data_IF_173530029832
#
_entry.id   IF_173530029832
#
_cell.length_a   1.000
_cell.length_b   1.000
_cell.length_c   1.000
_cell.angle_alpha   90.00
_cell.angle_beta   90.00
_cell.angle_gamma   90.00
#
_symmetry.space_group_name_H-M   'P 1'
#
loop_
_entity.id
_entity.type
_entity.pdbx_description
1 polymer ?
#
# COMPACT_ATOMS: atom_id res chain seq x y z
N UNK A 1 23.36 17.38 -16.79
CA UNK A 1 22.82 15.93 -17.33
C UNK A 1 20.93 15.51 -16.54
N UNK A 2 20.53 15.49 -17.57
CA UNK A 2 18.88 15.37 -17.45
C UNK A 2 18.78 13.91 -16.67
N UNK A 3 18.70 13.73 -15.66
CA UNK A 3 18.19 12.57 -14.81
C UNK A 3 16.72 11.69 -15.24
N UNK A 4 16.75 10.98 -15.88
CA UNK A 4 15.82 9.85 -16.20
C UNK A 4 14.92 10.06 -15.04
N UNK A 5 13.69 10.08 -15.39
CA UNK A 5 12.74 10.17 -14.05
C UNK A 5 12.82 8.62 -13.49
N UNK A 6 12.40 8.52 -12.24
CA UNK A 6 12.32 7.04 -11.78
C UNK A 6 11.15 6.18 -12.85
N UNK A 7 10.06 6.80 -13.00
CA UNK A 7 9.20 5.99 -14.57
C UNK A 7 9.43 5.52 -15.50
N UNK A 8 10.86 5.69 -16.15
CA UNK A 8 10.92 5.25 -16.85
C UNK A 8 12.54 4.42 -17.03
N UNK A 9 12.64 4.44 -15.84
CA UNK A 9 13.84 3.35 -15.20
C UNK A 9 13.34 1.77 -15.20
N UNK A 10 14.00 1.34 -15.48
CA UNK A 10 13.42 -0.07 -15.53
C UNK A 10 14.65 -1.20 -13.97
N UNK A 11 15.33 -0.41 -14.23
CA UNK A 11 15.52 -1.04 -12.39
C UNK A 11 14.94 -0.57 -11.29
N UNK A 12 14.19 0.81 -11.72
CA UNK A 12 13.63 1.37 -10.33
C UNK A 12 12.35 0.79 -10.62
N UNK A 13 11.46 0.19 -11.51
CA UNK A 13 10.13 -0.60 -11.92
C UNK A 13 10.20 -2.27 -11.41
N UNK A 14 11.72 -2.30 -11.94
CA UNK A 14 11.77 -4.10 -11.16
C UNK A 14 11.60 -3.83 -9.84
N UNK A 15 12.71 -2.95 -9.08
CA UNK A 15 12.51 -3.11 -7.72
C UNK A 15 11.45 -3.08 -7.57
N UNK A 16 10.49 -1.80 -7.54
CA UNK A 16 8.64 -1.77 -7.22
C UNK A 16 8.24 -3.51 -7.40
N UNK A 17 8.08 -3.92 -8.79
CA UNK A 17 7.23 -4.99 -9.36
C UNK A 17 7.54 -6.34 -8.26
N UNK A 18 8.67 -6.12 -7.99
CA UNK A 18 9.74 -7.82 -8.03
C UNK A 18 9.87 -7.87 -6.61
N UNK A 19 10.00 -6.36 -5.60
CA UNK A 19 10.78 -6.26 -4.52
C UNK A 19 9.75 -6.05 -3.40
N UNK A 20 9.41 -4.17 -4.05
CA UNK A 20 8.73 -3.80 -2.85
C UNK A 20 7.41 -4.09 -2.90
N UNK A 21 6.45 -4.60 -3.44
CA UNK A 21 4.73 -5.27 -3.76
C UNK A 21 4.52 -6.58 -3.20
N UNK A 22 5.47 -7.24 -3.60
CA UNK A 22 5.35 -8.44 -3.16
C UNK A 22 5.84 -8.78 -1.52
N UNK A 23 6.43 -8.14 -1.02
CA UNK A 23 6.79 -7.59 0.08
C UNK A 23 5.74 -6.95 1.13
N UNK A 24 5.32 -6.14 0.64
CA UNK A 24 4.33 -5.31 1.27
C UNK A 24 3.04 -6.45 1.15
N UNK A 25 2.59 -6.78 0.08
CA UNK A 25 1.43 -7.76 -0.37
C UNK A 25 1.01 -8.56 0.81
N UNK A 26 2.62 -9.19 1.13
CA UNK A 26 2.79 -10.52 1.84
C UNK A 26 2.53 -9.80 3.24
N UNK A 27 3.38 -8.68 3.80
CA UNK A 27 3.09 -8.45 4.92
C UNK A 27 1.86 -7.92 5.22
N UNK A 28 1.01 -7.16 4.49
CA UNK A 28 -0.42 -7.05 4.58
C UNK A 28 -1.18 -8.22 4.76
N UNK A 29 -0.61 -9.05 4.30
CA UNK A 29 -1.69 -10.26 4.43
C UNK A 29 -1.39 -11.18 5.50
N UNK A 30 -0.37 -10.79 5.97
CA UNK A 30 -0.02 -11.49 6.99
C UNK A 30 -0.71 -10.60 8.20
N UNK A 31 -0.76 -9.57 8.53
CA UNK A 31 -1.38 -8.69 9.01
C UNK A 31 -2.90 -8.66 9.25
N UNK A 32 -3.38 -8.64 7.79
CA UNK A 32 -4.99 -9.55 7.62
C UNK A 32 -5.61 -10.66 8.91
N UNK A 33 -4.74 -11.02 8.32
CA UNK A 33 -4.57 -12.60 8.65
C UNK A 33 -4.54 -12.88 10.29
N UNK A 34 -3.55 -12.11 11.12
CA UNK A 34 -3.18 -11.43 11.86
C UNK A 34 -4.00 -10.58 13.03
N UNK A 35 -4.59 -9.67 12.54
CA UNK A 35 -5.88 -8.77 13.14
C UNK A 35 -7.53 -9.42 13.05
N UNK A 36 -7.73 -10.46 11.80
CA UNK A 36 -8.90 -11.50 11.94
C UNK A 36 -9.82 -11.96 12.48
N UNK A 37 -9.10 -12.57 13.52
CA UNK A 37 -9.75 -12.98 14.82
C UNK A 37 -10.43 -12.00 15.66
N UNK A 38 -10.04 -10.55 15.88
CA UNK A 38 -10.81 -9.96 16.54
C UNK A 38 -11.94 -9.02 16.17
N UNK A 39 -12.17 -9.74 14.92
CA UNK A 39 -13.59 -9.08 14.56
C UNK A 39 -14.62 -10.18 14.41
N UNK A 40 -15.64 -10.09 14.28
CA UNK A 40 -17.14 -10.29 14.23
C UNK A 40 -17.24 -11.43 12.82
N UNK A 41 -16.72 -10.57 12.00
CA UNK A 41 -16.71 -11.27 11.02
C UNK A 41 -15.69 -12.86 10.90
N UNK A 42 -14.82 -13.24 11.50
CA UNK A 42 -14.12 -14.37 12.02
C UNK A 42 -15.10 -15.69 12.44
N UNK A 43 -15.93 -15.57 13.12
CA UNK A 43 -16.88 -15.81 14.16
C UNK A 43 -18.20 -16.48 13.13
N UNK A 44 -18.64 -15.60 12.35
CA UNK A 44 -20.33 -15.37 12.10
C UNK A 44 -20.17 -15.50 10.57
N UNK A 45 -19.10 -14.99 9.67
CA UNK A 45 -19.32 -15.20 7.92
C UNK A 45 -18.57 -16.56 7.57
N UNK A 46 -18.88 -16.36 6.74
CA UNK A 46 -18.94 -18.03 5.40
C UNK A 46 -17.20 -17.70 5.27
N UNK A 47 -16.90 -18.94 4.84
CA UNK A 47 -15.19 -19.40 5.21
C UNK A 47 -14.90 -18.66 3.69
N UNK A 48 -15.28 -18.42 2.50
CA UNK A 48 -15.40 -17.71 1.16
C UNK A 48 -15.72 -16.11 0.94
N UNK A 49 -16.61 -15.65 1.81
CA UNK A 49 -16.55 -14.34 2.16
C UNK A 49 -15.18 -13.74 3.33
N UNK A 50 -14.87 -14.69 4.44
CA UNK A 50 -13.55 -14.22 4.41
C UNK A 50 -12.71 -14.25 4.19
N UNK A 51 -12.59 -15.32 2.76
CA UNK A 51 -10.92 -15.11 2.13
C UNK A 51 -11.29 -14.08 1.24
N UNK A 52 -12.29 -13.71 0.80
CA UNK A 52 -13.05 -12.14 -0.41
C UNK A 52 -12.52 -11.10 0.65
N UNK A 53 -12.98 -11.44 1.84
CA UNK A 53 -12.51 -9.50 2.82
C UNK A 53 -10.63 -9.62 2.89
N UNK A 54 -10.46 -10.80 3.30
CA UNK A 54 -9.13 -10.70 3.24
C UNK A 54 -7.77 -10.60 1.93
N UNK A 55 -8.35 -11.05 0.72
CA UNK A 55 -8.42 -10.60 -0.80
C UNK A 55 -8.14 -9.33 -0.91
N UNK A 56 -9.68 -8.84 -0.31
CA UNK A 56 -10.30 -7.35 -1.24
C UNK A 56 -9.36 -6.25 -0.38
N UNK A 57 -8.61 -6.46 0.95
CA UNK A 57 -8.33 -5.39 2.05
C UNK A 57 -6.71 -5.37 1.70
N UNK A 58 -6.46 -6.92 1.34
CA UNK A 58 -4.71 -6.56 0.77
C UNK A 58 -4.83 -6.39 -0.21
N UNK A 59 -5.65 -6.27 -1.13
CA UNK A 59 -5.07 -5.55 -2.61
C UNK A 59 -5.42 -4.12 -2.60
N UNK A 60 -6.17 -3.85 -2.03
CA UNK A 60 -6.55 -2.18 -1.59
C UNK A 60 -5.36 -1.72 -1.13
N UNK A 61 -4.75 -1.67 -0.26
CA UNK A 61 -3.45 -1.85 1.09
C UNK A 61 -2.49 -1.52 0.07
N UNK A 62 -2.26 -2.57 -0.86
CA UNK A 62 -0.92 -2.81 -2.13
C UNK A 62 -1.25 -1.69 -3.08
N UNK A 63 -2.21 -1.64 -3.19
CA UNK A 63 -2.71 -0.36 -4.07
C UNK A 63 -2.49 1.39 -3.43
N UNK A 64 -2.79 1.18 -2.62
CA UNK A 64 -2.53 2.71 -1.20
C UNK A 64 -0.93 2.68 -1.61
N UNK A 65 -0.56 1.43 -1.32
CA UNK A 65 0.77 1.17 -0.95
C UNK A 65 1.73 2.01 -1.75
N UNK A 66 1.44 1.08 -3.32
CA UNK A 66 1.93 1.48 -4.56
C UNK A 66 1.61 3.35 -5.05
N UNK A 67 0.66 3.97 -4.83
CA UNK A 67 0.24 4.88 -5.21
C UNK A 67 0.89 5.81 -4.65
N UNK A 68 1.34 5.78 -2.80
CA UNK A 68 1.50 6.58 -1.85
C UNK A 68 3.33 6.47 -2.03
N UNK A 69 3.64 5.42 -2.64
CA UNK A 69 5.23 5.31 -3.04
C UNK A 69 5.35 6.19 -4.31
N UNK A 70 4.33 6.01 -5.17
CA UNK A 70 4.68 6.59 -6.53
C UNK A 70 4.82 8.34 -6.24
N UNK A 71 3.72 8.66 -5.63
CA UNK A 71 3.53 10.28 -5.18
C UNK A 71 4.85 11.01 -3.83
N UNK A 72 5.64 9.70 -3.29
CA UNK A 72 6.81 10.09 -2.60
C UNK A 72 7.64 10.37 -3.76
N UNK A 73 7.97 9.63 -4.67
CA UNK A 73 9.09 9.75 -5.57
C UNK A 73 9.08 10.70 -6.38
N UNK A 74 7.34 10.95 -6.86
CA UNK A 74 7.58 12.04 -8.05
C UNK A 74 7.51 13.69 -6.50
N UNK A 75 6.92 13.44 -5.50
CA UNK A 75 7.26 14.94 -4.81
C UNK A 75 8.75 15.14 -4.59
N UNK A 76 9.63 13.64 -4.17
CA UNK A 76 11.18 14.17 -4.02
C UNK A 76 11.88 13.98 -5.22
N UNK A 77 10.89 14.13 -6.59
CA UNK A 77 12.16 14.30 -7.76
C UNK A 77 13.00 13.17 -7.79
N UNK A 78 13.32 11.88 -7.42
CA UNK A 78 13.80 10.62 -6.78
C UNK A 78 14.43 10.35 -8.51
N UNK A 79 15.81 10.49 -8.32
CA UNK A 79 16.34 10.07 -9.65
C UNK A 79 16.55 8.22 -10.06
N UNK A 80 17.87 8.07 -10.43
CA UNK A 80 17.91 6.35 -10.25
C UNK A 80 17.91 6.17 -8.88
N UNK A 81 17.47 4.80 -8.69
CA UNK A 81 17.44 3.73 -7.51
C UNK A 81 18.05 4.13 -6.71
N UNK A 82 19.67 4.12 -6.82
CA UNK A 82 21.11 4.43 -6.16
C UNK A 82 21.21 5.41 -5.70
N UNK A 83 20.45 6.47 -6.14
CA UNK A 83 20.82 7.98 -5.15
C UNK A 83 18.99 7.88 -4.59
N UNK A 84 18.43 7.19 -4.40
CA UNK A 84 17.23 7.22 -3.66
C UNK A 84 17.54 7.69 -1.89
N UNK A 85 17.28 8.75 -1.47
CA UNK A 85 17.05 9.04 -0.25
C UNK A 85 16.09 8.45 0.31
N UNK A 86 16.09 6.80 0.35
CA UNK A 86 15.60 5.45 1.10
C UNK A 86 14.61 6.19 2.41
N UNK A 87 15.14 6.95 3.39
CA UNK A 87 14.62 7.33 4.35
C UNK A 87 13.25 8.38 4.49
N UNK A 88 13.70 9.49 3.41
CA UNK A 88 13.03 10.34 2.75
C UNK A 88 11.90 10.02 2.13
N UNK A 89 12.27 9.04 1.08
CA UNK A 89 10.99 8.36 0.36
C UNK A 89 9.79 7.68 1.44
N UNK A 90 10.02 6.96 2.36
CA UNK A 90 9.95 5.85 3.45
C UNK A 90 8.68 6.69 4.05
N UNK A 91 9.63 7.90 5.05
CA UNK A 91 8.54 8.46 6.09
C UNK A 91 7.12 9.17 4.50
N UNK A 92 7.73 9.84 3.74
CA UNK A 92 6.45 10.20 2.83
C UNK A 92 5.49 9.35 2.23
N UNK A 93 6.07 8.16 1.92
CA UNK A 93 5.18 7.33 1.19
C UNK A 93 4.32 6.80 2.61
N UNK A 94 4.86 6.36 3.82
CA UNK A 94 3.96 6.56 5.38
C UNK A 94 3.09 7.42 5.53
N UNK A 95 3.24 8.84 5.57
CA UNK A 95 2.77 9.90 5.59
C UNK A 95 1.23 9.89 4.69
N UNK A 96 1.49 9.46 3.56
CA UNK A 96 0.63 9.01 2.46
C UNK A 96 -0.45 8.51 2.27
N UNK A 97 0.06 7.44 2.56
CA UNK A 97 -0.07 5.74 2.63
C UNK A 97 -1.30 5.99 3.87
N UNK A 98 -1.04 6.35 5.29
CA UNK A 98 -1.52 6.69 6.35
C UNK A 98 -2.83 7.65 6.25
N UNK A 99 -2.47 8.90 5.71
CA UNK A 99 -3.37 9.96 5.53
C UNK A 99 -4.93 9.72 4.65
N UNK A 100 -3.99 8.56 3.37
CA UNK A 100 -4.91 8.14 2.45
C UNK A 100 -6.03 7.11 3.56
N UNK A 101 -5.82 5.89 3.71
CA UNK A 101 -6.21 5.18 4.74
C UNK A 101 -7.42 5.58 5.67
N UNK A 102 -6.95 6.66 6.56
CA UNK A 102 -7.80 7.31 7.34
C UNK A 102 -8.98 7.87 7.06
N UNK A 103 -8.54 8.98 5.94
CA UNK A 103 -9.32 9.42 5.04
C UNK A 103 -10.56 8.72 4.37
N UNK A 104 -9.69 7.47 3.50
CA UNK A 104 -11.02 6.16 3.22
C UNK A 104 -11.83 5.89 4.02
N UNK A 105 -11.07 5.49 5.01
CA UNK A 105 -12.34 5.00 6.22
C UNK A 105 -13.38 5.57 6.75
N UNK A 106 -12.60 6.80 6.86
CA UNK A 106 -13.84 7.77 7.60
C UNK A 106 -14.96 8.60 6.84
N UNK A 107 -14.35 8.54 5.36
CA UNK A 107 -15.63 8.49 4.19
C UNK A 107 -16.36 7.07 4.35
N UNK A 108 -15.84 6.48 3.84
CA UNK A 108 -16.91 4.83 4.15
C UNK A 108 -17.83 4.61 5.40
N UNK A 109 -17.01 5.28 6.60
CA UNK A 109 -17.95 4.92 7.44
C UNK A 109 -18.72 5.85 7.80
N UNK A 110 -18.62 6.88 7.93
CA UNK A 110 -19.68 8.06 8.29
C UNK A 110 -20.13 9.14 7.06
N UNK A 111 -19.33 8.76 5.88
CA UNK A 111 -20.20 9.69 4.61
C UNK A 111 -21.06 8.39 3.62
N UNK A 112 -20.58 7.51 3.81
CA UNK A 112 -20.98 6.68 2.65
C UNK A 112 -21.88 5.31 3.71
N UNK A 113 -21.90 5.16 4.73
CA UNK A 113 -21.99 3.96 5.79
C UNK A 113 -21.87 2.48 5.62
N UNK A 114 -20.80 2.58 4.40
CA UNK A 114 -20.82 1.27 3.97
C UNK A 114 -19.31 0.92 4.70
N UNK A 115 -19.51 -0.37 4.96
CA UNK A 115 -18.36 -1.04 5.57
C UNK A 115 -17.55 -2.11 4.58
#
# INVERSE_FOLDING_TARGET
MNATPWIRDRAALRLIGFRYLPWLGGLNLAWEMAQLPLYTLWREAPAAWIAFSVLHCTAGDALIGASALALALVFTRAPEPARWRWARVAVLTGLFAVTYTVFSEWMNANLLQNW
#
